data_IF_750206205740
#
_entry.id   IF_750206205740
#
_cell.length_a   1.000
_cell.length_b   1.000
_cell.length_c   1.000
_cell.angle_alpha   90.00
_cell.angle_beta   90.00
_cell.angle_gamma   90.00
#
_symmetry.space_group_name_H-M   'P 1'
#
loop_
_entity.id
_entity.type
_entity.pdbx_description
1 polymer ?
#
# COMPACT_ATOMS: atom_id res chain seq x y z
N UNK A 1 11.31 20.45 7.80
CA UNK A 1 11.11 19.32 8.67
C UNK A 1 11.12 18.31 7.55
N UNK A 2 11.19 17.49 7.49
CA UNK A 2 11.79 15.98 6.68
C UNK A 2 10.49 15.11 7.05
N UNK A 3 8.95 15.32 6.72
CA UNK A 3 7.97 14.19 7.42
C UNK A 3 8.74 12.96 7.08
N UNK A 4 9.24 11.96 7.87
CA UNK A 4 9.06 10.66 7.29
C UNK A 4 8.35 9.85 7.36
N UNK A 5 7.06 9.73 6.38
CA UNK A 5 6.43 8.54 6.26
C UNK A 5 7.25 7.57 6.34
N UNK A 6 6.45 6.55 6.94
CA UNK A 6 7.54 5.31 7.37
C UNK A 6 7.92 4.74 6.06
N UNK A 7 6.92 4.75 5.16
CA UNK A 7 6.95 4.21 3.59
C UNK A 7 7.91 5.34 2.44
N UNK A 8 7.79 6.44 2.75
CA UNK A 8 8.38 7.37 1.79
C UNK A 8 9.08 8.63 2.65
N UNK A 9 10.25 8.90 2.07
CA UNK A 9 10.98 9.75 2.10
C UNK A 9 10.77 11.05 0.97
N UNK A 10 10.32 12.36 1.09
CA UNK A 10 10.26 13.38 0.27
C UNK A 10 12.01 14.00 0.25
N UNK A 11 12.21 13.89 -0.86
CA UNK A 11 13.51 14.08 -1.52
C UNK A 11 13.08 14.73 -2.74
N UNK A 12 14.16 15.86 -2.81
CA UNK A 12 13.60 16.82 -4.50
C UNK A 12 15.31 15.90 -4.94
N UNK A 13 14.90 15.17 -6.43
CA UNK A 13 15.97 14.92 -7.02
C UNK A 13 15.26 15.46 -8.24
N UNK A 14 14.48 16.18 -8.59
CA UNK A 14 13.69 15.90 -10.21
C UNK A 14 12.32 15.80 -10.01
N UNK A 15 11.41 16.22 -11.12
CA UNK A 15 9.97 15.71 -11.24
C UNK A 15 9.40 14.50 -11.86
N UNK A 16 10.57 15.02 -13.06
CA UNK A 16 10.61 13.57 -14.29
C UNK A 16 11.89 13.16 -14.85
N UNK A 17 12.22 12.18 -15.96
CA UNK A 17 13.14 11.94 -16.13
C UNK A 17 14.11 12.79 -16.62
N UNK A 18 13.95 13.96 -17.76
CA UNK A 18 14.66 14.81 -17.87
C UNK A 18 15.28 15.96 -17.35
N UNK A 19 14.49 16.05 -15.88
CA UNK A 19 15.42 17.24 -15.04
C UNK A 19 15.89 16.04 -14.03
N UNK A 20 15.98 14.90 -13.63
CA UNK A 20 16.06 13.83 -12.44
C UNK A 20 17.99 14.37 -12.34
N UNK A 21 18.27 14.63 -11.06
CA UNK A 21 19.31 14.42 -10.78
C UNK A 21 20.14 13.12 -9.65
N UNK A 22 20.49 12.88 -10.96
CA UNK A 22 20.89 11.06 -10.67
C UNK A 22 21.57 11.07 -9.50
N UNK A 23 22.58 12.14 -9.76
CA UNK A 23 24.43 12.47 -9.05
C UNK A 23 23.61 12.94 -7.42
N UNK A 24 22.75 13.69 -7.43
CA UNK A 24 22.55 14.10 -6.20
C UNK A 24 21.34 13.70 -5.55
N UNK A 25 20.92 11.97 -5.98
CA UNK A 25 20.09 10.90 -5.17
C UNK A 25 21.14 10.32 -5.29
N UNK A 26 21.91 9.70 -5.74
CA UNK A 26 23.14 8.68 -5.22
C UNK A 26 24.15 8.40 -3.77
N UNK A 27 24.18 10.34 -4.14
CA UNK A 27 24.86 10.77 -2.93
C UNK A 27 24.54 10.75 -1.81
N UNK A 28 23.47 10.83 -1.83
CA UNK A 28 22.39 11.29 -0.61
C UNK A 28 21.40 10.16 0.02
N UNK A 29 21.02 9.09 -1.12
CA UNK A 29 19.97 7.99 -0.38
C UNK A 29 20.18 7.12 0.58
N UNK A 30 21.37 7.28 0.83
CA UNK A 30 21.49 6.11 1.88
C UNK A 30 21.45 7.14 3.41
N UNK A 31 21.98 8.72 3.52
CA UNK A 31 21.72 9.28 4.52
C UNK A 31 20.59 9.42 4.59
N UNK A 32 18.85 9.31 3.60
CA UNK A 32 17.97 9.29 4.00
C UNK A 32 17.55 8.19 4.77
N UNK A 33 17.89 6.80 4.56
CA UNK A 33 17.54 5.82 5.31
C UNK A 33 17.54 5.96 6.87
N UNK A 34 16.25 5.20 7.61
CA UNK A 34 16.20 5.16 9.00
C UNK A 34 16.47 3.86 9.30
N UNK A 35 15.28 2.99 9.48
CA UNK A 35 15.24 1.93 9.90
C UNK A 35 14.75 0.83 8.47
N UNK A 36 14.40 -0.57 8.92
CA UNK A 36 13.43 -1.17 8.19
C UNK A 36 12.58 -1.36 9.14
N UNK A 37 11.04 -1.00 8.01
CA UNK A 37 9.75 -0.79 8.90
C UNK A 37 8.71 -2.17 8.42
N UNK A 38 7.88 -2.33 9.07
CA UNK A 38 6.99 -3.37 9.33
C UNK A 38 5.83 -2.63 8.35
N UNK A 39 5.20 -4.17 7.12
CA UNK A 39 4.12 -3.57 6.54
C UNK A 39 4.33 -2.57 5.37
N UNK A 40 5.11 -2.76 4.56
CA UNK A 40 5.73 -2.16 3.64
C UNK A 40 4.35 -2.65 2.63
N UNK A 41 3.42 -1.80 1.50
CA UNK A 41 2.54 -2.15 1.17
C UNK A 41 2.65 -1.77 -0.29
N UNK A 42 3.95 -0.96 -0.83
CA UNK A 42 3.89 -0.14 -1.89
C UNK A 42 4.54 -0.81 -2.84
N UNK A 43 4.18 -0.87 -3.81
CA UNK A 43 5.66 -0.94 -5.10
C UNK A 43 6.84 0.07 -4.69
N UNK A 44 7.86 -0.56 -5.44
CA UNK A 44 8.28 -2.30 -5.44
C UNK A 44 7.86 -3.14 -4.50
N UNK A 45 7.44 -4.08 -5.40
CA UNK A 45 7.66 -5.50 -4.05
C UNK A 45 8.64 -6.65 -5.02
N UNK A 46 9.20 -7.19 -4.05
CA UNK A 46 10.84 -8.51 -4.18
C UNK A 46 9.54 -9.79 -3.73
N UNK A 47 9.03 -10.75 -4.66
CA UNK A 47 8.30 -11.82 -4.19
C UNK A 47 8.75 -12.77 -4.71
N UNK A 48 8.89 -13.82 -4.21
CA UNK A 48 9.12 -15.65 -4.82
C UNK A 48 8.33 -15.73 -6.02
N UNK A 49 8.66 -16.24 -6.87
CA UNK A 49 7.97 -16.63 -8.46
C UNK A 49 6.48 -16.73 -8.06
N UNK A 50 7.11 -17.93 -7.18
CA UNK A 50 5.83 -19.29 -6.80
C UNK A 50 4.67 -18.64 -5.94
N UNK A 51 4.78 -17.38 -5.44
CA UNK A 51 4.23 -17.29 -4.75
C UNK A 51 3.02 -16.17 -5.21
N UNK A 52 4.17 -14.90 -6.44
CA UNK A 52 3.78 -14.77 -7.73
C UNK A 52 2.37 -15.38 -8.25
N UNK A 53 2.55 -16.53 -8.43
CA UNK A 53 1.83 -17.98 -9.37
C UNK A 53 0.89 -18.17 -8.29
N UNK A 54 1.32 -18.56 -7.73
CA UNK A 54 -0.08 -19.03 -6.58
C UNK A 54 -1.32 -17.80 -6.07
N UNK A 55 -1.01 -16.46 -5.70
CA UNK A 55 -2.00 -15.64 -5.80
C UNK A 55 -2.44 -14.82 -7.35
N UNK A 56 -2.10 -15.12 -8.51
CA UNK A 56 -2.54 -14.82 -9.57
C UNK A 56 -1.96 -13.01 -9.66
N UNK A 57 -0.71 -12.76 -9.29
CA UNK A 57 -0.53 -11.42 -9.57
C UNK A 57 -1.45 -10.15 -9.28
N UNK A 58 -1.46 -9.30 -9.84
CA UNK A 58 -2.05 -8.17 -9.21
C UNK A 58 -3.34 -7.98 -10.24
N UNK A 59 -4.60 -7.91 -9.06
CA UNK A 59 -6.00 -8.40 -10.24
C UNK A 59 -6.35 -7.09 -10.65
N UNK A 60 -6.98 -7.72 -11.63
CA UNK A 60 -7.31 -5.96 -13.01
C UNK A 60 -8.45 -5.60 -12.47
N UNK A 61 -9.57 -5.83 -11.91
CA UNK A 61 -10.35 -4.85 -11.26
C UNK A 61 -9.64 -4.02 -10.85
N UNK A 62 -8.52 -3.43 -10.20
CA UNK A 62 -8.22 -2.24 -9.72
C UNK A 62 -7.16 -1.16 -10.67
N UNK A 63 -7.59 -1.63 -12.03
CA UNK A 63 -6.94 -0.71 -13.12
C UNK A 63 -7.79 0.69 -12.97
N UNK A 64 -6.97 1.68 -13.07
CA UNK A 64 -5.29 1.69 -13.34
C UNK A 64 -4.59 1.54 -12.34
N UNK A 65 -4.54 1.21 -11.55
CA UNK A 65 -3.66 0.76 -10.26
C UNK A 65 -4.29 0.85 -8.80
N UNK A 66 -4.92 1.96 -8.38
CA UNK A 66 -5.36 2.46 -6.91
C UNK A 66 -5.87 1.43 -6.45
N UNK A 67 -5.31 0.78 -5.23
CA UNK A 67 -5.88 -0.10 -4.62
C UNK A 67 -4.70 -1.63 -4.56
N UNK A 68 -4.26 -1.49 -5.86
CA UNK A 68 -3.73 -2.86 -6.60
C UNK A 68 -2.91 -3.11 -5.74
N UNK A 69 -2.02 -2.67 -4.90
CA UNK A 69 -1.03 -2.83 -3.91
C UNK A 69 -1.29 -3.68 -2.37
N UNK A 70 -2.45 -2.88 -1.85
CA UNK A 70 -3.08 -3.33 -0.55
C UNK A 70 -3.70 -5.05 -1.19
N UNK A 71 -4.40 -4.71 -2.24
CA UNK A 71 -5.45 -6.40 -2.58
C UNK A 71 -4.26 -6.90 -2.69
N UNK A 72 -2.73 -7.07 -3.95
CA UNK A 72 -1.87 -7.80 -3.64
C UNK A 72 -1.25 -8.16 -2.36
N UNK A 73 -0.93 -7.43 -1.67
CA UNK A 73 -0.54 -7.66 -0.22
C UNK A 73 -1.52 -8.60 0.62
N UNK A 74 -2.85 -8.21 0.41
CA UNK A 74 -4.22 -9.28 0.74
C UNK A 74 -4.13 -11.02 0.73
N UNK A 75 -3.90 -10.44 -0.86
CA UNK A 75 -4.00 -11.59 -1.24
C UNK A 75 -2.56 -12.73 -0.84
N UNK A 76 -1.05 -12.37 -0.55
CA UNK A 76 -0.28 -12.61 0.25
C UNK A 76 -0.29 -13.32 1.84
N UNK A 77 -1.14 -12.42 2.06
CA UNK A 77 -1.80 -12.79 3.23
C UNK A 77 -2.18 -13.94 3.43
N UNK A 78 -3.20 -14.05 2.83
CA UNK A 78 -3.72 -15.29 2.64
C UNK A 78 -3.40 -16.39 2.51
N UNK A 79 -2.72 -16.05 1.35
CA UNK A 79 -1.51 -17.42 0.93
C UNK A 79 -0.57 -17.63 2.07
N UNK A 80 -0.45 -17.20 3.39
CA UNK A 80 0.24 -17.65 4.77
C UNK A 80 1.67 -16.65 4.91
N UNK A 81 1.78 -15.76 4.29
CA UNK A 81 2.96 -14.95 4.13
C UNK A 81 2.59 -13.84 5.21
N UNK A 82 4.15 -13.58 5.68
CA UNK A 82 3.63 -13.03 7.38
C UNK A 82 4.76 -11.87 7.53
N UNK A 83 5.65 -11.78 6.45
CA UNK A 83 6.71 -11.08 6.16
C UNK A 83 6.24 -9.60 4.52
N UNK A 84 6.07 -8.63 5.85
CA UNK A 84 5.80 -7.85 4.91
C UNK A 84 6.99 -6.69 5.31
N UNK A 85 8.12 -6.70 4.71
CA UNK A 85 9.19 -5.97 5.27
C UNK A 85 9.96 -4.70 4.28
N UNK A 86 10.10 -3.73 4.75
CA UNK A 86 10.27 -2.37 4.11
C UNK A 86 11.76 -2.07 4.19
N UNK A 87 12.52 -2.82 3.21
CA UNK A 87 13.77 -2.41 3.24
C UNK A 87 14.90 -1.42 3.21
N UNK A 88 15.22 -0.78 4.57
CA UNK A 88 15.89 0.85 4.44
C UNK A 88 16.50 1.40 3.32
N UNK A 89 17.59 0.32 3.22
CA UNK A 89 18.83 0.31 2.21
C UNK A 89 17.94 0.15 0.79
N UNK A 90 17.29 -0.54 0.37
CA UNK A 90 16.46 -0.59 -0.78
C UNK A 90 15.43 0.53 -1.14
N UNK A 91 15.76 1.51 -1.95
CA UNK A 91 15.03 2.86 -2.21
C UNK A 91 15.29 2.72 -3.91
N UNK A 92 14.11 3.34 -4.53
CA UNK A 92 13.73 3.84 -5.57
C UNK A 92 13.09 5.08 -5.73
N UNK A 93 13.54 6.02 -6.39
CA UNK A 93 13.13 7.45 -6.32
C UNK A 93 11.66 7.41 -7.44
N UNK A 94 10.64 8.00 -6.97
CA UNK A 94 9.73 7.55 -7.32
C UNK A 94 9.38 9.36 -8.13
N UNK A 95 8.95 9.54 -9.21
CA UNK A 95 8.36 11.02 -9.68
C UNK A 95 6.48 11.23 -9.08
N UNK A 96 5.95 10.85 -8.46
CA UNK A 96 4.95 11.06 -7.66
C UNK A 96 4.26 10.81 -8.69
N UNK A 97 3.74 9.46 -9.19
CA UNK A 97 2.57 8.87 -10.40
C UNK A 97 2.65 9.98 -11.56
N UNK A 98 3.43 10.90 -11.68
CA UNK A 98 3.13 11.72 -13.26
C UNK A 98 1.69 11.17 -13.97
N UNK A 99 2.20 10.23 -14.48
CA UNK A 99 1.21 9.39 -15.64
C UNK A 99 -0.42 9.25 -14.73
N UNK A 100 -0.47 9.16 -13.42
CA UNK A 100 -1.98 9.16 -13.03
C UNK A 100 -2.87 9.70 -12.58
N UNK A 101 -1.90 11.25 -12.23
CA UNK A 101 -2.54 12.54 -11.51
C UNK A 101 -3.34 13.16 -12.75
N UNK A 102 -3.46 12.94 -13.92
CA UNK A 102 -4.16 13.59 -15.03
C UNK A 102 -5.61 12.67 -15.07
N UNK A 103 -5.94 11.75 -14.45
CA UNK A 103 -7.10 11.15 -14.28
C UNK A 103 -7.55 10.57 -12.87
N UNK A 104 -7.07 11.44 -11.93
CA UNK A 104 -6.94 10.75 -10.59
C UNK A 104 -8.09 10.72 -9.55
N UNK A 105 -9.26 11.71 -9.67
CA UNK A 105 -10.06 11.95 -8.74
C UNK A 105 -11.36 11.55 -9.07
N UNK A 106 -11.78 10.98 -9.96
CA UNK A 106 -12.68 9.89 -10.07
C UNK A 106 -12.35 8.36 -9.87
N UNK A 107 -10.89 8.12 -10.26
CA UNK A 107 -10.72 6.76 -10.17
C UNK A 107 -10.12 6.49 -8.68
N UNK A 108 -9.98 7.19 -7.76
CA UNK A 108 -8.95 7.00 -6.60
C UNK A 108 -10.18 6.63 -5.41
N UNK A 109 -11.03 7.15 -5.69
CA UNK A 109 -12.52 6.59 -4.86
C UNK A 109 -12.89 5.24 -5.66
N UNK A 110 -12.45 4.65 -6.98
CA UNK A 110 -12.76 3.54 -6.88
C UNK A 110 -12.34 2.50 -6.14
N UNK A 111 -10.75 2.57 -6.55
CA UNK A 111 -9.81 1.37 -6.11
C UNK A 111 -10.13 1.11 -4.63
N UNK A 112 -10.25 2.07 -3.68
CA UNK A 112 -10.19 1.95 -2.31
C UNK A 112 -12.11 1.47 -2.15
N UNK A 113 -13.14 1.48 -2.53
CA UNK A 113 -14.48 0.88 -2.69
C UNK A 113 -14.29 -0.59 -3.40
N UNK A 114 -13.79 -0.66 -4.43
CA UNK A 114 -12.84 -1.96 -4.80
C UNK A 114 -12.58 -2.85 -3.34
N UNK A 115 -11.53 -2.90 -3.27
CA UNK A 115 -10.97 -2.79 -1.83
C UNK A 115 -12.06 -3.22 -0.66
N UNK A 116 -13.17 -2.57 -0.46
CA UNK A 116 -13.56 -2.32 0.92
C UNK A 116 -14.59 -3.72 0.22
N UNK A 117 -15.18 -3.52 -0.77
CA UNK A 117 -16.42 -4.49 -1.92
C UNK A 117 -15.92 -5.96 -1.55
N UNK A 118 -14.39 -6.07 -1.97
CA UNK A 118 -13.78 -7.13 -2.60
C UNK A 118 -13.78 -8.30 -0.53
N UNK A 119 -12.71 -7.47 0.11
CA UNK A 119 -12.01 -7.71 1.40
C UNK A 119 -13.44 -7.60 2.05
N UNK A 120 -13.86 -6.71 2.63
CA UNK A 120 -15.08 -6.50 3.66
C UNK A 120 -14.85 -5.63 4.83
N UNK A 121 -13.50 -4.99 4.57
CA UNK A 121 -13.04 -3.94 4.97
C UNK A 121 -11.76 -2.82 4.46
N UNK A 122 -11.62 -1.83 4.98
CA UNK A 122 -10.82 -0.92 4.23
C UNK A 122 -9.30 -1.27 4.33
N UNK A 123 -8.53 -0.05 2.94
CA UNK A 123 -7.45 -0.38 3.08
C UNK A 123 -6.64 0.12 4.59
N UNK A 124 -7.42 1.15 4.71
CA UNK A 124 -6.67 1.41 6.29
C UNK A 124 -6.38 0.56 7.26
N UNK A 125 -7.87 -0.46 7.16
CA UNK A 125 -8.10 -1.23 8.15
C UNK A 125 -6.81 -2.03 7.84
N UNK A 126 -6.99 -2.68 6.78
CA UNK A 126 -5.46 -3.98 6.58
C UNK A 126 -4.46 -3.63 7.12
N UNK A 127 -3.80 -2.53 6.76
CA UNK A 127 -2.67 -1.42 7.38
C UNK A 127 -3.09 -1.61 8.70
N UNK A 128 -3.50 -1.24 8.87
CA UNK A 128 -3.25 -1.14 10.78
C UNK A 128 -3.16 -1.97 11.52
N UNK A 129 -4.64 -3.17 11.35
CA UNK A 129 -4.69 -4.28 12.04
C UNK A 129 -3.91 -5.89 11.30
N UNK A 130 -3.64 -5.70 10.17
CA UNK A 130 -2.81 -7.25 9.72
C UNK A 130 -1.20 -6.46 9.75
N UNK A 131 -1.33 -5.41 8.75
CA UNK A 131 0.05 -5.43 8.27
C UNK A 131 1.06 -4.74 9.22
N UNK A 132 0.40 -3.97 10.73
CA UNK A 132 1.17 -3.16 11.57
C UNK A 132 2.11 -1.69 10.71
N UNK A 133 1.62 -1.14 9.73
CA UNK A 133 2.29 -0.58 8.81
C UNK A 133 2.90 0.67 9.86
N UNK A 134 4.09 1.36 9.13
CA UNK A 134 4.39 2.19 9.87
C UNK A 134 5.02 1.88 11.57
N UNK A 135 5.28 1.15 11.88
CA UNK A 135 5.84 0.37 12.77
C UNK A 135 7.54 -0.27 12.21
N UNK A 136 8.65 -0.17 13.54
CA UNK A 136 9.66 -0.59 13.30
C UNK A 136 9.30 -2.29 12.77
N UNK A 137 10.59 -3.00 11.92
CA UNK A 137 10.34 -4.18 11.42
C UNK A 137 10.98 -5.03 12.92
N UNK A 138 9.99 -5.67 13.36
CA UNK A 138 10.17 -6.94 14.26
C UNK A 138 10.02 -8.39 14.07
N UNK A 139 10.23 -8.60 12.78
CA UNK A 139 10.29 -10.00 12.03
C UNK A 139 8.72 -10.49 11.61
N UNK A 140 8.20 -11.68 11.38
CA UNK A 140 7.11 -12.32 10.90
C UNK A 140 5.65 -11.09 12.22
N UNK A 141 4.46 -11.30 11.48
CA UNK A 141 3.04 -10.75 11.62
C UNK A 141 2.38 -11.89 12.27
N UNK A 142 1.86 -11.87 13.18
CA UNK A 142 0.44 -12.55 13.88
C UNK A 142 -0.36 -12.10 13.49
N UNK A 143 -1.45 -12.68 13.59
CA UNK A 143 -2.80 -12.98 13.42
C UNK A 143 -3.26 -11.69 14.10
N UNK A 144 -4.39 -10.77 13.85
CA UNK A 144 -5.04 -9.53 13.82
C UNK A 144 -5.33 -9.61 15.26
N UNK A 145 -4.97 -9.23 16.81
CA UNK A 145 -5.19 -9.30 18.07
C UNK A 145 -7.15 -8.45 17.77
N UNK A 146 -7.82 -9.28 17.84
CA UNK A 146 -9.52 -9.03 18.04
C UNK A 146 -10.06 -8.50 18.89
N UNK A 147 -9.24 -7.65 19.38
CA UNK A 147 -9.79 -6.55 20.72
C UNK A 147 -10.54 -5.14 20.41
N UNK A 148 -11.49 -4.09 21.28
CA UNK A 148 -12.84 -3.80 20.93
C UNK A 148 -12.39 -2.55 19.47
N UNK A 149 -10.99 -2.15 19.67
CA UNK A 149 -10.55 -1.31 18.74
C UNK A 149 -10.67 -1.78 17.07
N UNK A 150 -10.45 -3.20 17.57
CA UNK A 150 -10.53 -3.91 15.82
C UNK A 150 -11.74 -4.17 15.74
N UNK A 151 -12.71 -4.03 16.33
CA UNK A 151 -14.28 -4.71 15.84
C UNK A 151 -14.79 -3.20 15.72
N UNK A 152 -14.63 -2.09 16.61
CA UNK A 152 -15.06 -0.83 16.32
C UNK A 152 -14.54 -0.41 14.61
N UNK A 153 -13.29 -0.54 14.48
CA UNK A 153 -12.75 -0.23 13.37
C UNK A 153 -13.04 -1.21 11.99
N UNK A 154 -13.94 -2.74 12.33
CA UNK A 154 -14.21 -3.05 11.39
C UNK A 154 -16.04 -3.30 11.25
N UNK A 155 -16.33 -2.45 12.40
CA UNK A 155 -17.98 -1.82 12.15
C UNK A 155 -17.96 -0.91 11.73
N UNK A 156 -17.06 0.23 11.75
CA UNK A 156 -16.95 1.18 10.66
C UNK A 156 -17.12 1.04 9.21
N UNK A 157 -16.27 0.27 8.90
CA UNK A 157 -15.99 -0.49 7.80
C UNK A 157 -17.08 -1.23 6.63
N UNK A 158 -18.11 -1.90 7.86
CA UNK A 158 -19.26 -2.38 7.49
C UNK A 158 -20.28 -1.22 6.96
N UNK A 159 -20.74 -0.30 7.95
CA UNK A 159 -21.57 0.69 7.76
C UNK A 159 -20.94 1.48 6.38
N UNK A 160 -19.89 1.61 6.29
CA UNK A 160 -18.68 2.03 4.96
C UNK A 160 -19.60 1.66 3.87
N UNK A 161 -19.23 0.18 3.86
CA UNK A 161 -19.40 -0.84 2.48
C UNK A 161 -21.13 -0.84 2.53
N UNK A 162 -22.06 -0.58 3.17
CA UNK A 162 -23.24 -0.33 3.49
C UNK A 162 -24.13 0.50 2.37
N UNK A 163 -22.84 1.95 3.11
CA UNK A 163 -23.41 3.28 2.32
C UNK A 163 -23.24 3.05 1.05
N UNK A 164 -21.85 2.81 0.66
CA UNK A 164 -21.56 2.10 -0.87
C UNK A 164 -22.58 1.80 -1.62
N UNK A 165 -23.06 0.26 -0.80
CA UNK A 165 -24.00 -0.46 -1.56
C UNK A 165 -25.60 0.37 -1.81
N UNK A 166 -25.41 1.34 -1.19
CA UNK A 166 -27.14 2.28 -1.32
C UNK A 166 -26.99 3.05 -2.41
N UNK A 167 -25.63 3.68 -2.23
CA UNK A 167 -25.61 5.08 -3.30
C UNK A 167 -24.35 5.02 -4.28
N UNK A 168 -24.09 3.93 -4.13
CA UNK A 168 -23.20 3.59 -5.42
C UNK A 168 -23.40 2.68 -5.84
N UNK A 169 -24.49 3.24 -6.73
CA UNK A 169 -24.87 1.62 -8.11
C UNK A 169 -24.04 1.55 -9.01
N UNK A 170 -23.37 0.23 -9.06
CA UNK A 170 -22.39 -0.06 -10.39
C UNK A 170 -22.65 1.04 -11.61
N UNK A 171 -22.80 2.12 -12.44
CA UNK A 171 -22.68 2.53 -13.43
C UNK A 171 -21.60 1.32 -13.76
N UNK A 172 -22.05 0.28 -14.74
CA UNK A 172 -21.70 -0.59 -15.88
C UNK A 172 -20.96 0.60 -16.94
#
# INVERSE_FOLDING_TARGET
MIEVNSAHISYDCGSDLNNFDEKKFLQNYKNLAFYDHQGTHFAPHLVHKELWNKVGGFSEEFNPGIGSDPDFNMKLWNAGVRIFKGINLFRIYHFSSVTTRKKLDIIRNKGDITFLKKWGFSTKFFKKHYLKSKSLFTGPLDMPKKNLIYYFDLFLCKIKKFYFKLFYYDSH
#
